data_IF_568092636299
#
_entry.id   IF_568092636299
#
_cell.length_a   1.000
_cell.length_b   1.000
_cell.length_c   1.000
_cell.angle_alpha   90.00
_cell.angle_beta   90.00
_cell.angle_gamma   90.00
#
_symmetry.space_group_name_H-M   'P 1'
#
loop_
_entity.id
_entity.type
_entity.pdbx_description
1 polymer ?
#
# COMPACT_ATOMS: atom_id res chain seq x y z
N UNK A 1 -11.51 -6.37 19.95
CA UNK A 1 -11.48 -7.30 20.60
C UNK A 1 -9.99 -7.34 21.66
N UNK A 2 -10.15 -7.27 22.56
CA UNK A 2 -8.90 -7.48 24.01
C UNK A 2 -8.44 -8.69 23.42
N UNK A 3 -7.56 -8.95 23.17
CA UNK A 3 -6.38 -9.94 23.49
C UNK A 3 -6.55 -10.66 24.55
N UNK A 4 -7.14 -11.62 24.44
CA UNK A 4 -7.25 -12.77 25.70
C UNK A 4 -5.85 -12.69 25.97
N UNK A 5 -5.62 -12.39 28.15
CA UNK A 5 -4.29 -12.77 28.31
C UNK A 5 -3.58 -14.25 28.11
N UNK A 6 -2.22 -14.15 27.86
CA UNK A 6 -1.49 -15.58 27.31
C UNK A 6 -1.91 -16.30 29.19
N UNK A 7 -1.91 -17.29 28.88
CA UNK A 7 -2.27 -18.53 29.68
C UNK A 7 -0.88 -18.52 31.09
N UNK A 8 -1.27 -18.38 32.29
CA UNK A 8 -0.34 -18.63 33.22
C UNK A 8 0.68 -19.85 33.11
N UNK A 9 1.80 -19.07 32.72
CA UNK A 9 3.35 -20.05 32.85
C UNK A 9 4.06 -19.61 31.28
N UNK A 10 3.53 -18.83 30.41
CA UNK A 10 4.01 -18.62 29.42
C UNK A 10 5.60 -17.93 30.14
N UNK A 11 6.50 -18.92 29.26
CA UNK A 11 7.96 -17.92 29.41
C UNK A 11 8.22 -16.81 28.93
N UNK A 12 7.35 -16.63 28.07
CA UNK A 12 7.37 -15.23 26.97
C UNK A 12 8.02 -14.05 27.54
N UNK A 13 9.54 -13.66 27.34
CA UNK A 13 10.48 -12.46 27.76
C UNK A 13 9.89 -11.08 27.82
N UNK A 14 8.49 -10.95 26.83
CA UNK A 14 8.13 -9.74 26.38
C UNK A 14 6.82 -9.60 27.09
N UNK A 15 6.67 -8.50 27.62
CA UNK A 15 5.75 -8.02 29.19
C UNK A 15 4.30 -7.87 28.01
N UNK A 16 4.05 -7.79 27.09
CA UNK A 16 3.35 -6.92 26.28
C UNK A 16 2.67 -8.12 25.39
N UNK A 17 0.98 -8.50 25.05
CA UNK A 17 0.19 -8.76 23.54
C UNK A 17 0.39 -8.32 22.58
N UNK A 18 1.03 -8.51 21.65
CA UNK A 18 1.21 -7.79 20.43
C UNK A 18 -0.30 -8.09 19.71
N UNK A 19 -0.82 -6.80 19.14
CA UNK A 19 -2.02 -7.16 18.44
C UNK A 19 -2.69 -5.83 18.15
N UNK A 20 -3.57 -5.36 17.59
CA UNK A 20 -4.47 -4.51 17.27
C UNK A 20 -5.07 -3.21 18.40
N UNK A 21 -4.85 -2.37 18.15
CA UNK A 21 -5.70 -1.95 19.87
C UNK A 21 -6.29 -0.61 18.16
N UNK A 22 -8.19 -0.83 18.63
CA UNK A 22 -8.73 -0.16 18.28
C UNK A 22 -9.78 0.76 19.39
N UNK A 23 -10.43 1.99 18.69
CA UNK A 23 -11.74 2.80 19.44
C UNK A 23 -12.32 2.65 18.38
N UNK A 24 -14.15 2.45 19.11
CA UNK A 24 -14.80 3.03 17.94
C UNK A 24 -14.96 4.57 17.53
N UNK A 25 -15.36 4.80 16.77
CA UNK A 25 -15.29 6.26 16.02
C UNK A 25 -16.67 7.18 16.58
N UNK A 26 -15.94 8.20 16.83
CA UNK A 26 -16.89 9.28 17.66
C UNK A 26 -18.01 9.29 16.55
N UNK A 27 -19.31 9.22 16.93
CA UNK A 27 -20.40 9.12 16.38
C UNK A 27 -20.35 10.69 15.68
N UNK A 28 -19.77 11.87 16.19
CA UNK A 28 -19.75 13.22 15.34
C UNK A 28 -18.97 13.63 14.38
N UNK A 29 -18.08 12.68 14.00
CA UNK A 29 -17.37 12.88 13.01
C UNK A 29 -16.47 11.82 12.27
N UNK A 30 -17.86 10.86 12.15
CA UNK A 30 -18.20 9.38 11.16
C UNK A 30 -18.38 10.58 9.82
N UNK A 31 -19.01 11.43 9.50
CA UNK A 31 -19.11 12.01 8.62
C UNK A 31 -17.75 11.93 7.70
N UNK A 32 -17.49 13.13 8.37
CA UNK A 32 -15.93 13.53 7.87
C UNK A 32 -15.53 12.17 7.46
N UNK A 33 -14.58 11.19 8.67
CA UNK A 33 -14.32 10.09 8.41
C UNK A 33 -14.59 9.43 7.03
N UNK A 34 -16.19 8.99 6.88
CA UNK A 34 -16.68 8.78 5.46
C UNK A 34 -15.90 9.11 4.15
N UNK A 35 -16.19 11.06 4.38
CA UNK A 35 -15.65 12.00 3.34
C UNK A 35 -14.04 11.40 3.14
N UNK A 36 -13.29 11.05 4.08
CA UNK A 36 -11.97 11.39 3.54
C UNK A 36 -11.31 9.71 2.77
N UNK A 37 -12.67 8.70 3.38
CA UNK A 37 -12.42 7.56 2.70
C UNK A 37 -12.93 7.34 1.57
N UNK A 38 -14.15 7.88 0.83
CA UNK A 38 -14.75 8.19 -0.17
C UNK A 38 -13.67 8.75 -1.28
N UNK A 39 -13.09 9.86 -0.75
CA UNK A 39 -12.24 10.75 -1.69
C UNK A 39 -10.71 10.26 -1.73
N UNK A 40 -10.28 9.51 -1.13
CA UNK A 40 -9.06 8.79 -0.86
C UNK A 40 -8.80 7.61 -1.00
N UNK A 41 -10.08 6.59 -1.07
CA UNK A 41 -9.85 5.02 -1.09
C UNK A 41 -10.91 4.61 -2.39
N UNK A 42 -12.32 4.80 -2.12
CA UNK A 42 -13.36 4.43 -2.85
C UNK A 42 -13.11 5.01 -4.21
N UNK A 43 -13.18 6.06 -4.45
CA UNK A 43 -13.71 6.70 -5.84
C UNK A 43 -12.80 6.28 -6.93
N UNK A 44 -11.36 5.80 -6.14
CA UNK A 44 -10.45 5.55 -7.67
C UNK A 44 -10.94 3.70 -7.61
N UNK A 45 -11.83 3.02 -7.38
CA UNK A 45 -12.27 1.79 -7.95
C UNK A 45 -13.76 2.36 -8.30
N UNK A 46 -13.49 1.29 -9.44
CA UNK A 46 -14.91 0.81 -10.10
C UNK A 46 -16.21 0.20 -9.19
N UNK A 47 -17.55 0.56 -8.82
CA UNK A 47 -18.19 -0.01 -8.90
C UNK A 47 -18.22 -1.66 -8.65
N UNK A 48 -18.06 -2.13 -9.69
CA UNK A 48 -18.04 -3.58 -10.18
C UNK A 48 -16.29 -4.12 -9.01
N UNK A 49 -15.70 -3.33 -8.95
CA UNK A 49 -14.45 -3.95 -8.19
C UNK A 49 -15.02 -4.00 -7.21
N UNK A 50 -15.34 -2.63 -6.55
CA UNK A 50 -15.74 -3.01 -5.21
C UNK A 50 -16.85 -3.81 -4.77
N UNK A 51 -17.98 -4.12 -5.05
CA UNK A 51 -19.02 -5.28 -5.01
C UNK A 51 -18.36 -6.14 -4.87
N UNK A 52 -17.17 -6.55 -5.93
CA UNK A 52 -16.60 -8.35 -5.63
C UNK A 52 -15.26 -8.55 -4.80
N UNK A 53 -14.78 -7.39 -4.30
CA UNK A 53 -14.18 -7.20 -3.67
C UNK A 53 -13.51 -6.40 -2.14
N UNK A 54 -14.77 -5.62 -1.80
CA UNK A 54 -14.02 -5.05 -0.33
C UNK A 54 -14.88 -6.45 0.39
N UNK A 55 -14.10 -6.50 1.98
CA UNK A 55 -14.24 -7.44 2.60
C UNK A 55 -15.86 -6.71 3.28
N UNK A 56 -16.50 -7.65 4.29
CA UNK A 56 -17.48 -7.82 4.67
C UNK A 56 -18.15 -6.72 5.43
N UNK A 57 -17.31 -5.95 5.92
CA UNK A 57 -17.18 -5.10 7.38
C UNK A 57 -16.26 -3.75 6.98
N UNK A 58 -16.88 -2.57 6.61
CA UNK A 58 -15.68 -1.25 7.27
C UNK A 58 -16.07 -1.44 8.53
N UNK A 59 -14.93 -1.24 9.34
CA UNK A 59 -14.86 -0.60 10.70
C UNK A 59 -14.37 0.24 10.79
N UNK A 60 -15.00 1.39 10.99
CA UNK A 60 -15.00 3.08 11.51
C UNK A 60 -14.36 2.81 13.01
N UNK A 61 -12.72 3.46 13.11
CA UNK A 61 -12.64 3.68 14.39
C UNK A 61 -11.66 5.07 14.71
N UNK A 62 -12.22 5.89 15.50
CA UNK A 62 -11.84 6.76 16.53
C UNK A 62 -9.94 6.51 16.37
N UNK A 63 -9.80 5.62 16.69
CA UNK A 63 -7.77 5.53 17.06
C UNK A 63 -8.02 3.54 16.30
N UNK A 64 -6.82 3.47 15.76
CA UNK A 64 -6.22 2.49 14.64
C UNK A 64 -5.18 2.44 15.56
N UNK A 65 -4.28 1.86 15.99
CA UNK A 65 -2.63 1.18 16.70
C UNK A 65 -2.36 0.07 16.52
N UNK A 66 -0.84 -0.06 16.54
CA UNK A 66 -0.89 -1.68 16.78
C UNK A 66 0.11 -1.41 17.96
N UNK A 67 0.05 -2.61 18.87
CA UNK A 67 1.33 -2.51 19.67
C UNK A 67 2.24 -4.07 19.66
N UNK A 68 3.47 -3.44 19.94
CA UNK A 68 4.33 -5.06 19.78
C UNK A 68 4.54 -4.67 20.95
N UNK A 69 5.53 -6.87 20.73
CA UNK A 69 5.92 -7.53 21.87
C UNK A 69 6.00 -6.62 23.34
N UNK A 70 7.44 -5.73 23.03
CA UNK A 70 8.28 -4.97 23.80
C UNK A 70 7.13 -3.40 24.35
N UNK A 71 5.58 -3.34 23.45
CA UNK A 71 4.67 -2.32 24.50
C UNK A 71 4.69 -1.15 23.16
N UNK A 72 5.63 -1.09 22.43
CA UNK A 72 5.53 0.05 21.22
C UNK A 72 4.52 -0.22 20.74
N UNK A 73 3.93 1.51 20.37
CA UNK A 73 2.77 1.17 19.99
C UNK A 73 2.28 2.54 18.52
N UNK A 74 2.45 2.28 17.66
CA UNK A 74 2.50 2.79 16.32
C UNK A 74 0.70 2.55 15.69
N UNK A 75 1.02 4.36 15.26
CA UNK A 75 -0.51 4.84 14.77
C UNK A 75 -0.70 3.69 13.47
N UNK A 76 -1.71 3.69 12.75
CA UNK A 76 -2.56 2.54 11.64
C UNK A 76 -3.26 3.53 10.91
N UNK A 77 -3.49 4.29 9.72
CA UNK A 77 -4.39 4.39 9.30
C UNK A 77 -5.16 3.46 8.61
N UNK A 78 -5.04 2.25 8.30
CA UNK A 78 -5.85 1.29 8.15
C UNK A 78 -5.43 -0.35 8.58
N UNK A 79 -5.92 -1.02 8.73
CA UNK A 79 -5.79 -2.40 8.77
C UNK A 79 -6.86 -3.63 8.18
N UNK A 80 -6.29 -4.45 7.39
CA UNK A 80 -6.96 -5.84 7.07
C UNK A 80 -6.79 -6.57 7.40
N UNK A 81 -8.20 -6.78 7.94
CA UNK A 81 -8.50 -8.15 8.68
C UNK A 81 -9.07 -9.59 7.88
N UNK A 82 -9.63 -10.74 8.48
CA UNK A 82 -9.90 -11.85 7.59
C UNK A 82 -11.15 -11.21 6.74
N UNK A 83 -11.81 -10.76 6.96
CA UNK A 83 -13.68 -10.40 6.37
C UNK A 83 -13.66 -9.00 6.64
N UNK A 84 -12.62 -7.91 7.26
CA UNK A 84 -13.04 -6.14 7.17
C UNK A 84 -11.69 -6.02 6.93
N UNK A 85 -12.09 -4.45 6.67
CA UNK A 85 -11.20 -3.56 6.55
C UNK A 85 -11.41 -2.56 7.55
N UNK A 86 -10.55 -1.98 9.29
CA UNK A 86 -10.64 -1.32 9.89
C UNK A 86 -9.95 0.14 9.44
N UNK A 87 -10.62 1.45 9.74
CA UNK A 87 -10.23 2.58 9.15
C UNK A 87 -9.80 3.24 10.25
N UNK A 88 -8.98 4.27 10.61
CA UNK A 88 -8.44 5.28 11.70
C UNK A 88 -9.23 6.97 11.39
N UNK A 89 -8.83 7.43 12.28
CA UNK A 89 -9.43 8.78 11.70
C UNK A 89 -10.72 9.35 12.22
N UNK A 90 -11.72 8.22 13.06
CA UNK A 90 -12.97 8.30 13.73
C UNK A 90 -13.22 9.31 14.59
N UNK A 91 -12.57 10.64 14.30
CA UNK A 91 -12.61 11.44 15.78
C UNK A 91 -12.01 13.09 15.41
N UNK A 92 -12.01 13.75 16.23
CA UNK A 92 -11.65 15.00 15.91
C UNK A 92 -10.99 15.85 15.15
N UNK A 93 -9.37 14.80 15.00
CA UNK A 93 -8.41 15.03 14.22
C UNK A 93 -8.36 14.40 12.74
N UNK A 94 -9.54 13.99 12.31
CA UNK A 94 -9.79 14.25 10.84
C UNK A 94 -10.05 15.68 10.39
N UNK A 95 -10.60 16.52 11.11
CA UNK A 95 -10.91 17.88 10.64
C UNK A 95 -9.18 18.88 10.54
N UNK A 96 -8.31 18.51 11.17
CA UNK A 96 -7.05 19.06 11.23
C UNK A 96 -5.85 18.23 10.49
N UNK A 97 -6.27 17.28 9.86
CA UNK A 97 -5.47 16.26 9.44
C UNK A 97 -4.59 17.22 8.07
N UNK A 98 -3.00 17.71 7.68
CA UNK A 98 -1.91 17.94 7.35
C UNK A 98 -2.42 17.31 5.62
N UNK A 99 -2.26 17.76 4.97
CA UNK A 99 -1.78 17.00 3.78
C UNK A 99 -1.46 16.28 3.42
N UNK A 100 0.00 15.83 4.25
CA UNK A 100 1.06 15.14 4.51
C UNK A 100 0.29 13.70 5.40
N UNK A 101 -0.68 14.22 6.22
CA UNK A 101 -1.04 12.81 6.64
C UNK A 101 -1.79 12.21 5.82
N UNK A 102 -3.27 13.20 5.16
CA UNK A 102 -3.78 12.57 3.98
C UNK A 102 -2.58 12.26 2.22
N UNK A 103 -2.36 12.44 2.11
CA UNK A 103 -1.11 11.73 1.41
C UNK A 103 -0.91 10.31 1.56
N UNK A 104 -0.75 10.42 3.17
CA UNK A 104 -0.62 8.70 3.69
C UNK A 104 -1.46 8.33 3.94
N UNK A 105 -2.51 8.49 4.52
CA UNK A 105 -3.46 7.50 4.39
C UNK A 105 -3.99 7.15 3.26
N UNK A 106 -4.26 7.84 2.26
CA UNK A 106 -4.04 7.49 0.47
C UNK A 106 -3.86 6.30 0.17
N UNK A 107 -2.16 6.66 0.36
CA UNK A 107 -1.13 5.77 0.12
C UNK A 107 -1.15 4.41 0.95
N UNK A 108 -1.57 4.33 2.42
CA UNK A 108 -1.74 3.19 2.84
C UNK A 108 -2.71 2.28 2.90
N UNK A 109 -4.02 3.10 2.54
CA UNK A 109 -5.29 2.74 2.11
C UNK A 109 -5.62 1.82 1.18
N UNK A 110 -5.02 2.75 0.07
CA UNK A 110 -5.07 1.65 -1.29
C UNK A 110 -3.96 0.35 -1.44
N UNK A 111 -2.51 0.90 -0.98
CA UNK A 111 -1.87 -0.54 -0.69
C UNK A 111 -2.20 -1.55 0.02
N UNK A 112 -2.90 -1.37 0.80
CA UNK A 112 -3.27 -2.40 2.12
C UNK A 112 -4.37 -3.25 1.01
N UNK A 113 -5.30 -2.52 0.89
CA UNK A 113 -6.36 -2.73 -0.10
C UNK A 113 -5.97 -3.82 -1.52
N UNK A 114 -4.94 -3.26 -1.93
CA UNK A 114 -4.22 -3.95 -3.27
C UNK A 114 -3.84 -5.33 -2.99
N UNK A 115 -3.18 -5.14 -1.80
CA UNK A 115 -2.39 -6.86 -1.48
C UNK A 115 -2.94 -7.53 -0.91
N UNK A 116 -3.92 -6.67 -0.21
CA UNK A 116 -5.32 -8.13 0.28
C UNK A 116 -6.29 -8.38 -1.15
N UNK A 117 -6.22 -7.69 -2.23
CA UNK A 117 -6.56 -8.38 -3.80
C UNK A 117 -5.62 -9.38 -4.30
N UNK A 118 -4.85 -9.33 -4.18
CA UNK A 118 -3.76 -10.40 -4.61
C UNK A 118 -3.59 -11.41 -4.25
N UNK A 119 -3.22 -11.06 -2.25
CA UNK A 119 -3.64 -12.27 -1.48
C UNK A 119 -4.43 -13.18 -1.31
N UNK A 120 -5.84 -12.57 -1.89
CA UNK A 120 -6.90 -13.40 -2.18
C UNK A 120 -7.02 -13.74 -3.47
N UNK A 121 -6.53 -13.56 -4.57
CA UNK A 121 -6.59 -14.19 -5.67
C UNK A 121 -8.03 -13.50 -6.62
N UNK A 122 -8.29 -12.08 -6.06
CA UNK A 122 -9.09 -11.15 -6.53
C UNK A 122 -8.83 -10.84 -7.71
N UNK A 123 -7.36 -10.26 -7.69
CA UNK A 123 -6.99 -9.81 -9.09
C UNK A 123 -5.19 -10.71 -8.83
N UNK A 124 -4.68 -11.08 -10.20
CA UNK A 124 -3.48 -11.95 -10.74
C UNK A 124 -3.14 -11.01 -11.67
N UNK A 125 -1.73 -10.93 -11.54
CA UNK A 125 -0.92 -10.44 -12.29
C UNK A 125 -0.63 -11.16 -13.52
N UNK A 126 -0.32 -10.21 -14.58
CA UNK A 126 0.71 -11.10 -15.77
C UNK A 126 1.61 -11.72 -15.73
N UNK A 127 1.92 -12.99 -15.80
CA UNK A 127 3.18 -13.71 -16.23
C UNK A 127 3.95 -13.13 -16.80
N UNK A 128 3.78 -11.86 -18.24
CA UNK A 128 4.19 -11.36 -19.01
C UNK A 128 5.37 -10.08 -18.08
N UNK A 129 5.25 -9.88 -16.71
CA UNK A 129 5.45 -9.35 -16.17
C UNK A 129 7.17 -9.83 -15.67
N UNK A 130 6.86 -11.07 -15.42
CA UNK A 130 8.05 -11.74 -15.05
C UNK A 130 9.27 -12.16 -16.21
N UNK A 131 8.76 -12.35 -17.87
CA UNK A 131 8.82 -12.60 -18.69
C UNK A 131 10.63 -11.95 -18.80
N UNK A 132 11.95 -12.65 -19.07
CA UNK A 132 12.88 -12.42 -19.29
C UNK A 132 13.59 -11.90 -17.89
N UNK A 133 13.16 -12.06 -16.58
CA UNK A 133 13.52 -11.65 -15.50
C UNK A 133 14.21 -12.80 -14.84
N UNK A 134 15.99 -12.38 -14.11
CA UNK A 134 16.43 -13.42 -13.35
C UNK A 134 16.36 -12.72 -11.90
N UNK A 135 15.76 -13.67 -11.26
CA UNK A 135 15.73 -13.81 -9.47
C UNK A 135 16.83 -14.59 -8.66
N UNK A 136 17.57 -15.20 -9.36
CA UNK A 136 18.57 -16.17 -8.81
C UNK A 136 19.32 -15.24 -8.25
N UNK A 137 20.03 -14.25 -9.12
CA UNK A 137 21.33 -13.28 -8.61
C UNK A 137 20.65 -12.25 -8.25
N UNK A 138 22.04 -11.97 -6.88
CA UNK A 138 21.49 -11.23 -6.03
C UNK A 138 21.56 -9.70 -6.54
N UNK A 139 20.01 -9.42 -6.06
CA UNK A 139 19.76 -7.57 -6.82
C UNK A 139 20.74 -6.74 -5.62
N UNK A 140 21.08 -6.05 -6.17
CA UNK A 140 21.81 -4.56 -5.25
C UNK A 140 21.45 -3.25 -5.89
N UNK A 141 22.00 -2.25 -5.02
CA UNK A 141 21.78 -0.92 -5.32
C UNK A 141 22.43 -0.63 -7.07
N UNK A 142 23.24 -1.67 -6.95
CA UNK A 142 24.31 -1.25 -8.42
C UNK A 142 23.74 -2.23 -9.53
N UNK A 143 23.00 -2.73 -9.30
CA UNK A 143 22.79 -3.40 -10.38
C UNK A 143 20.84 -3.92 -10.67
N UNK A 144 20.50 -3.17 -9.75
CA UNK A 144 18.65 -3.60 -10.07
C UNK A 144 18.09 -2.90 -11.28
N UNK A 145 18.50 -1.43 -11.37
CA UNK A 145 18.27 -0.70 -12.43
C UNK A 145 18.12 -1.44 -13.77
N UNK A 146 19.37 -1.69 -14.29
CA UNK A 146 20.10 -2.86 -15.37
C UNK A 146 19.38 -3.91 -15.55
N UNK A 147 18.85 -4.49 -14.51
CA UNK A 147 18.19 -5.74 -14.30
C UNK A 147 16.43 -5.17 -14.30
N UNK A 148 16.03 -4.39 -14.62
CA UNK A 148 14.51 -4.43 -13.97
C UNK A 148 13.93 -4.67 -13.04
N UNK A 149 14.71 -4.02 -11.94
CA UNK A 149 14.41 -4.22 -10.38
C UNK A 149 14.23 -2.44 -10.14
N UNK A 150 13.81 -2.12 -9.37
CA UNK A 150 13.37 -0.70 -8.87
C UNK A 150 13.78 -0.66 -7.19
N UNK A 151 13.87 -1.71 -6.55
CA UNK A 151 14.60 -1.81 -4.81
C UNK A 151 15.98 -3.11 -4.96
N UNK A 152 16.57 -2.55 -4.33
CA UNK A 152 17.71 -3.98 -3.93
C UNK A 152 17.15 -5.17 -2.90
N UNK A 153 17.48 -6.25 -3.44
CA UNK A 153 17.11 -7.18 -2.79
C UNK A 153 15.77 -8.09 -3.17
N UNK A 154 15.24 -7.52 -4.47
CA UNK A 154 14.20 -7.88 -4.72
C UNK A 154 14.20 -9.60 -4.99
N UNK A 155 12.82 -9.91 -4.53
CA UNK A 155 12.19 -11.75 -5.01
C UNK A 155 11.58 -11.57 -5.92
N UNK A 156 11.10 -12.49 -6.72
CA UNK A 156 10.05 -12.44 -7.51
C UNK A 156 8.36 -12.69 -6.97
N UNK A 157 8.27 -13.17 -5.64
CA UNK A 157 7.42 -12.86 -4.82
C UNK A 157 7.12 -11.62 -4.45
N UNK A 158 8.29 -10.92 -4.42
CA UNK A 158 7.87 -9.02 -3.89
C UNK A 158 7.89 -8.63 -4.86
N UNK A 159 8.14 -8.49 -5.77
CA UNK A 159 8.65 -7.32 -6.77
C UNK A 159 6.80 -6.62 -7.84
N UNK A 160 5.76 -7.14 -8.22
CA UNK A 160 4.60 -6.89 -8.34
C UNK A 160 4.25 -5.75 -6.85
N UNK A 161 4.14 -6.07 -5.96
CA UNK A 161 4.06 -5.37 -4.64
C UNK A 161 5.10 -4.45 -4.69
N UNK A 162 6.42 -4.32 -4.79
CA UNK A 162 7.42 -3.48 -4.79
C UNK A 162 6.91 -2.26 -6.39
N UNK A 163 6.22 -2.67 -7.37
CA UNK A 163 5.87 -1.84 -7.96
C UNK A 163 4.97 -0.95 -8.05
N UNK A 164 3.54 -1.86 -7.35
CA UNK A 164 2.50 -1.42 -6.80
C UNK A 164 2.29 -0.10 -5.86
N UNK A 165 2.99 -0.33 -4.97
CA UNK A 165 3.73 0.69 -3.97
C UNK A 165 4.53 2.16 -4.58
N UNK A 166 5.58 2.27 -5.34
CA UNK A 166 6.25 2.99 -6.18
C UNK A 166 5.00 3.63 -6.95
N UNK A 167 4.04 3.04 -7.43
CA UNK A 167 3.35 3.79 -8.38
C UNK A 167 2.44 4.44 -7.79
N UNK A 168 1.66 3.88 -6.17
CA UNK A 168 0.74 4.60 -5.69
C UNK A 168 1.42 6.05 -4.61
N UNK A 169 2.67 5.47 -4.88
CA UNK A 169 3.56 6.87 -3.81
C UNK A 169 4.24 8.09 -4.87
N UNK A 170 4.09 7.90 -6.06
CA UNK A 170 4.62 8.65 -7.12
C UNK A 170 3.74 8.89 -7.93
N UNK A 171 3.70 10.64 -8.56
CA UNK A 171 3.09 10.89 -9.98
C UNK A 171 3.65 10.57 -10.92
N UNK A 172 3.29 10.45 -11.69
CA UNK A 172 3.65 9.96 -13.54
C UNK A 172 5.02 10.77 -13.51
N UNK A 173 4.92 12.23 -13.57
CA UNK A 173 6.00 13.16 -13.70
C UNK A 173 7.16 13.58 -12.74
N UNK A 174 6.69 12.58 -11.98
CA UNK A 174 8.14 12.57 -10.93
C UNK A 174 8.48 11.28 -11.41
N UNK A 175 7.79 9.63 -12.03
CA UNK A 175 8.45 8.97 -12.43
C UNK A 175 9.28 9.12 -13.36
N UNK A 176 8.69 10.02 -14.65
CA UNK A 176 9.48 10.27 -15.49
C UNK A 176 10.92 11.29 -15.49
N UNK A 177 11.14 12.16 -14.65
CA UNK A 177 11.88 13.10 -14.16
C UNK A 177 13.28 12.21 -14.29
N UNK A 178 14.13 13.60 -14.61
CA UNK A 178 15.55 13.04 -14.61
C UNK A 178 15.93 12.84 -13.38
N UNK A 179 16.68 11.82 -12.53
CA UNK A 179 17.06 11.55 -11.55
C UNK A 179 18.22 12.05 -10.94
N UNK A 180 18.74 12.38 -9.74
CA UNK A 180 20.00 12.97 -10.12
C UNK A 180 20.77 11.97 -9.47
N UNK A 181 22.31 11.79 -9.41
CA UNK A 181 23.13 10.88 -9.16
C UNK A 181 22.70 9.98 -8.17
N UNK A 182 22.93 8.68 -7.88
CA UNK A 182 22.71 8.24 -6.99
C UNK A 182 21.62 8.13 -5.82
N UNK A 183 20.41 8.47 -6.78
CA UNK A 183 19.61 8.35 -6.24
C UNK A 183 18.58 7.37 -6.32
N UNK A 184 18.24 6.83 -5.22
CA UNK A 184 17.76 5.45 -5.54
C UNK A 184 16.12 4.96 -4.69
N UNK A 185 15.48 6.44 -4.92
CA UNK A 185 14.42 6.60 -4.56
C UNK A 185 13.45 6.12 -5.98
N UNK A 186 12.01 6.53 -5.90
CA UNK A 186 11.07 6.10 -6.60
C UNK A 186 11.06 6.91 -7.50
N UNK A 187 11.87 8.01 -7.80
CA UNK A 187 12.14 9.37 -8.78
C UNK A 187 12.76 8.59 -10.11
N UNK A 188 12.33 9.06 -11.55
CA UNK A 188 13.03 8.86 -12.66
C UNK A 188 12.90 7.33 -12.61
N UNK A 189 12.85 6.21 -12.25
CA UNK A 189 12.50 5.12 -12.27
C UNK A 189 12.08 4.73 -13.35
N UNK A 190 11.35 5.54 -14.33
CA UNK A 190 11.01 5.18 -16.11
C UNK A 190 11.62 6.44 -17.05
N UNK A 191 13.07 7.29 -16.15
CA UNK A 191 13.65 7.69 -16.81
C UNK A 191 14.73 6.68 -17.75
N UNK A 192 15.64 7.11 -18.73
CA UNK A 192 16.32 6.39 -19.74
C UNK A 192 17.70 6.21 -18.38
N UNK A 193 17.99 7.34 -17.70
CA UNK A 193 19.37 6.79 -16.36
C UNK A 193 18.89 6.03 -15.38
N UNK A 194 18.02 5.60 -15.07
CA UNK A 194 17.46 4.29 -14.19
C UNK A 194 17.21 3.35 -15.31
N UNK A 195 16.22 3.59 -16.35
CA UNK A 195 15.59 2.55 -16.74
C UNK A 195 17.05 1.55 -18.05
N UNK A 196 18.21 2.00 -18.04
CA UNK A 196 18.23 1.66 -18.98
C UNK A 196 18.72 0.62 -19.95
N UNK A 197 17.63 -0.23 -19.97
CA UNK A 197 17.65 -1.63 -20.88
C UNK A 197 16.03 -1.35 -20.77
N UNK A 198 15.05 -0.72 -20.93
CA UNK A 198 13.62 -0.51 -20.89
C UNK A 198 12.95 -1.39 -20.01
N UNK A 199 13.10 -2.11 -19.43
CA UNK A 199 12.52 -3.57 -18.41
C UNK A 199 12.03 -3.09 -17.56
N UNK A 200 12.55 -2.18 -16.40
CA UNK A 200 11.34 -1.29 -15.99
C UNK A 200 10.00 -0.46 -16.64
N UNK A 201 10.01 0.31 -17.30
CA UNK A 201 9.11 0.72 -18.51
C UNK A 201 8.09 -0.20 -18.86
N UNK A 202 8.85 -1.65 -19.17
CA UNK A 202 7.70 -2.26 -19.67
C UNK A 202 7.31 -3.25 -18.80
N UNK A 203 7.74 -3.50 -17.46
CA UNK A 203 6.58 -4.28 -16.47
C UNK A 203 5.97 -3.07 -15.66
N UNK A 204 6.40 -2.11 -15.91
CA UNK A 204 5.27 -0.59 -15.46
C UNK A 204 3.68 -0.43 -16.45
N UNK A 205 4.08 -0.64 -17.39
CA UNK A 205 3.20 -0.73 -18.49
C UNK A 205 2.18 -1.56 -18.67
N UNK A 206 3.31 -2.93 -18.53
CA UNK A 206 2.01 -4.45 -18.58
C UNK A 206 1.39 -4.41 -16.39
N UNK A 207 1.46 -3.94 -16.13
CA UNK A 207 1.25 -3.73 -14.77
C UNK A 207 0.05 -3.02 -14.62
N UNK A 208 0.32 -1.82 -15.33
CA UNK A 208 -0.70 -0.81 -15.06
C UNK A 208 -2.06 -0.76 -15.98
N UNK A 209 -1.46 -1.67 -17.26
CA UNK A 209 -2.68 -1.91 -18.28
C UNK A 209 -2.91 -3.20 -17.75
N UNK A 210 -2.61 -4.55 -16.97
CA UNK A 210 -3.04 -5.27 -16.88
C UNK A 210 -4.36 -4.97 -15.66
N UNK A 211 -4.17 -4.19 -14.81
CA UNK A 211 -4.90 -3.87 -13.63
C UNK A 211 -5.78 -2.92 -14.44
N UNK A 212 -5.78 -2.03 -15.53
CA UNK A 212 -6.69 -1.17 -15.66
C UNK A 212 -7.97 -1.87 -16.75
N UNK A 213 -7.31 -2.70 -18.00
CA UNK A 213 -7.91 -3.81 -18.66
C UNK A 213 -8.99 -4.97 -17.80
N UNK A 214 -8.48 -5.19 -17.21
CA UNK A 214 -8.82 -6.81 -16.63
C UNK A 214 -10.21 -6.33 -15.10
N UNK A 215 -9.66 -5.62 -14.32
CA UNK A 215 -10.11 -4.78 -13.13
C UNK A 215 -10.65 -3.55 -13.35
N UNK A 216 -10.51 -2.83 -14.19
CA UNK A 216 -11.13 -1.12 -14.46
C UNK A 216 -10.15 -0.69 -13.30
N UNK A 217 -8.94 -0.83 -12.82
CA UNK A 217 -8.12 -0.56 -11.99
C UNK A 217 -6.98 0.66 -12.13
N UNK A 218 -7.36 2.23 -12.19
CA UNK A 218 -6.04 2.82 -12.85
C UNK A 218 -5.33 3.14 -11.76
N UNK A 219 -4.18 2.18 -11.45
CA UNK A 219 -3.17 2.73 -10.35
C UNK A 219 -2.25 3.88 -10.21
N UNK A 220 -1.77 4.59 -11.89
CA UNK A 220 -1.36 5.71 -12.18
C UNK A 220 -2.13 6.69 -11.33
N UNK A 221 -3.57 6.83 -11.74
CA UNK A 221 -4.64 7.81 -11.09
C UNK A 221 -4.30 8.27 -10.06
N UNK A 222 -4.24 6.41 -9.00
CA UNK A 222 -4.12 6.59 -7.18
C UNK A 222 -2.70 7.63 -6.93
N UNK A 223 -1.86 7.32 -7.65
CA UNK A 223 -0.67 7.79 -7.84
C UNK A 223 0.06 9.17 -8.17
N UNK A 224 -1.15 9.89 -9.14
CA UNK A 224 -1.35 11.31 -9.39
C UNK A 224 -1.47 12.26 -8.41
N UNK A 225 -2.50 11.76 -7.70
CA UNK A 225 -3.36 12.47 -6.51
C UNK A 225 -2.38 12.69 -5.31
N UNK A 226 -2.10 13.92 -5.21
CA UNK A 226 -0.68 14.69 -4.28
C UNK A 226 -1.56 15.76 -3.71
N UNK A 227 -2.30 15.96 -2.86
CA UNK A 227 -2.56 16.64 -1.67
C UNK A 227 -1.24 18.10 -1.42
N UNK A 228 -1.15 19.21 -1.83
CA UNK A 228 -0.49 20.26 -1.59
C UNK A 228 -0.58 21.21 -0.85
#
# INVERSE_FOLDING_TARGET
EESKPEPEGSTSSFPYTKGLLGAVADEEYVGEQLDLIETLFLNFYPDTTLRRCLPLKLLLCGELNWRSVEGNVSLRNVYSGYDYLAFNWGNGNVLSMTNSQKNTFKYEVNNVFLTRLLDNDKIVESADFYEGMNYEDKVTNTNMYERGFIKSGTKQEDDVEIYIQAILQTPYEELIAEPANNDYSNKGILHPKKDVNGFIRNKYDILVNTFKENYGIDLQAIGNVVLK
#
